data_IF_088541674887
#
_entry.id   IF_088541674887
#
_cell.length_a   1.000
_cell.length_b   1.000
_cell.length_c   1.000
_cell.angle_alpha   90.00
_cell.angle_beta   90.00
_cell.angle_gamma   90.00
#
_symmetry.space_group_name_H-M   'P 1'
#
loop_
_entity.id
_entity.type
_entity.pdbx_description
1 polymer ?
#
# COMPACT_ATOMS: atom_id res chain seq x y z
N UNK A 1 -56.45 10.70 30.71
CA UNK A 1 -57.88 10.96 29.90
C UNK A 1 -59.22 10.01 30.29
N UNK A 2 -59.46 9.42 31.33
CA UNK A 2 -59.94 8.30 31.90
C UNK A 2 -61.37 8.87 32.27
N UNK A 3 -62.06 8.69 31.65
CA UNK A 3 -63.67 9.22 31.94
C UNK A 3 -64.15 9.41 30.84
N UNK A 4 -64.22 9.48 29.54
CA UNK A 4 -65.48 9.89 29.24
C UNK A 4 -66.00 8.78 28.43
N UNK A 5 -67.73 9.13 28.89
CA UNK A 5 -68.54 7.73 28.09
C UNK A 5 -68.61 8.02 26.73
N UNK A 6 -67.75 7.26 26.41
CA UNK A 6 -67.48 7.18 24.77
C UNK A 6 -68.91 6.53 24.23
N UNK A 7 -69.76 7.07 23.24
CA UNK A 7 -71.31 6.42 22.98
C UNK A 7 -70.33 5.54 22.27
N UNK A 8 -71.01 4.44 22.04
CA UNK A 8 -70.68 2.80 21.40
C UNK A 8 -70.91 3.01 20.14
N UNK A 9 -71.86 4.20 19.51
CA UNK A 9 -71.86 4.30 18.08
C UNK A 9 -71.01 5.59 17.35
N UNK A 10 -70.27 5.88 18.36
CA UNK A 10 -69.26 7.09 17.87
C UNK A 10 -68.06 6.26 17.02
N UNK A 11 -68.12 6.44 15.69
CA UNK A 11 -66.88 6.00 14.77
C UNK A 11 -65.15 7.22 14.90
N UNK A 12 -64.50 6.57 15.09
CA UNK A 12 -63.08 7.77 14.96
C UNK A 12 -62.59 7.16 13.83
N UNK A 13 -62.47 8.31 12.67
CA UNK A 13 -61.08 8.22 11.55
C UNK A 13 -59.92 7.95 11.86
N UNK A 14 -58.98 7.37 11.51
CA UNK A 14 -57.33 7.69 11.10
C UNK A 14 -57.49 8.58 9.76
N UNK A 15 -57.16 9.82 9.78
CA UNK A 15 -57.07 10.58 8.41
C UNK A 15 -56.15 9.35 7.81
N UNK A 16 -56.27 9.33 6.31
CA UNK A 16 -55.97 8.20 4.73
C UNK A 16 -54.81 8.63 4.78
N UNK A 17 -54.03 10.06 5.05
CA UNK A 17 -52.41 10.64 4.58
C UNK A 17 -51.82 9.87 5.36
N UNK A 18 -51.99 9.19 6.85
CA UNK A 18 -51.22 8.46 7.73
C UNK A 18 -51.30 6.76 7.49
N UNK A 19 -52.17 6.45 6.60
CA UNK A 19 -51.88 5.10 6.55
C UNK A 19 -51.09 4.06 5.45
N UNK A 20 -50.33 4.97 5.39
CA UNK A 20 -48.78 4.45 4.47
C UNK A 20 -48.07 4.39 5.61
N UNK A 21 -47.98 5.28 6.61
CA UNK A 21 -46.45 4.59 7.71
C UNK A 21 -47.18 4.21 8.35
N UNK A 22 -48.80 4.04 8.84
CA UNK A 22 -49.48 2.95 9.81
C UNK A 22 -49.26 1.74 9.55
N UNK A 23 -48.97 1.16 8.29
CA UNK A 23 -48.59 -0.02 7.14
C UNK A 23 -47.37 -0.25 7.62
N UNK A 24 -46.51 0.81 7.12
CA UNK A 24 -45.17 0.19 7.22
C UNK A 24 -44.77 -0.08 8.75
N UNK A 25 -45.19 0.81 9.77
CA UNK A 25 -45.21 0.17 11.14
C UNK A 25 -45.38 -1.31 11.77
N UNK A 26 -46.66 -1.48 11.31
CA UNK A 26 -47.17 -3.18 11.68
C UNK A 26 -46.54 -3.80 11.08
N UNK A 27 -44.79 -3.57 9.95
CA UNK A 27 -43.98 -4.86 9.51
C UNK A 27 -44.81 -5.20 7.98
N UNK A 28 -44.14 -5.81 7.47
CA UNK A 28 -43.84 -6.56 6.01
C UNK A 28 -44.79 -7.42 5.74
N UNK A 29 -46.11 -7.47 5.82
CA UNK A 29 -47.10 -8.37 5.64
C UNK A 29 -48.65 -7.96 5.27
N UNK A 30 -48.79 -6.70 5.83
CA UNK A 30 -50.16 -6.46 5.21
C UNK A 30 -50.03 -5.07 4.42
N UNK A 31 -51.05 -5.66 3.36
CA UNK A 31 -51.29 -4.74 2.21
C UNK A 31 -52.31 -3.91 2.32
N UNK A 32 -52.34 -2.63 1.73
CA UNK A 32 -52.87 -1.55 2.09
C UNK A 32 -55.01 -1.89 2.01
N UNK A 33 -54.96 -2.51 1.19
CA UNK A 33 -56.65 -2.89 1.36
C UNK A 33 -57.06 -3.76 2.74
N UNK A 34 -55.69 -4.49 2.96
CA UNK A 34 -56.05 -5.32 4.33
C UNK A 34 -56.06 -4.21 5.93
N UNK A 35 -55.22 -3.08 5.74
CA UNK A 35 -55.02 -2.30 6.77
C UNK A 35 -56.60 -1.40 6.77
N UNK A 36 -57.56 -0.87 5.36
CA UNK A 36 -58.55 -0.03 5.18
C UNK A 36 -59.05 -1.12 5.29
N UNK A 37 -59.58 -2.34 5.02
CA UNK A 37 -60.55 -2.89 5.97
C UNK A 37 -60.49 -3.22 7.70
N UNK A 38 -59.51 -3.20 7.87
CA UNK A 38 -59.51 -3.66 9.57
C UNK A 38 -60.08 -2.01 9.74
N UNK A 39 -59.31 -1.43 9.36
CA UNK A 39 -59.41 0.26 10.32
C UNK A 39 -61.05 0.71 10.51
N UNK A 40 -61.90 0.25 9.23
CA UNK A 40 -63.38 0.23 9.07
C UNK A 40 -64.38 -0.32 9.77
N UNK A 41 -64.18 -1.44 10.50
CA UNK A 41 -64.14 -2.72 11.36
C UNK A 41 -64.23 -1.99 12.77
N UNK A 42 -63.35 -0.72 13.10
CA UNK A 42 -63.33 -0.19 14.41
C UNK A 42 -64.29 0.66 14.47
N UNK A 43 -64.81 0.37 15.79
CA UNK A 43 -65.64 1.56 16.21
C UNK A 43 -64.60 2.97 17.13
N UNK A 44 -64.64 4.14 17.73
CA UNK A 44 -64.18 4.81 18.18
C UNK A 44 -63.35 4.58 19.19
N UNK A 45 -63.85 3.54 20.58
CA UNK A 45 -63.14 2.67 21.44
C UNK A 45 -61.64 2.21 21.02
N UNK A 46 -62.46 1.35 19.94
CA UNK A 46 -61.55 0.16 19.13
C UNK A 46 -60.61 0.49 18.68
N UNK A 47 -60.58 2.06 17.70
CA UNK A 47 -59.69 2.32 17.01
C UNK A 47 -58.53 3.10 17.96
N UNK A 48 -58.77 3.92 18.91
CA UNK A 48 -58.23 4.29 20.27
C UNK A 48 -56.66 3.21 21.11
N UNK A 49 -57.58 2.07 21.29
CA UNK A 49 -56.68 0.84 21.85
C UNK A 49 -56.01 0.58 20.82
N UNK A 50 -56.42 0.54 19.90
CA UNK A 50 -55.80 0.00 18.39
C UNK A 50 -54.23 0.78 18.35
N UNK A 51 -54.60 2.26 18.10
CA UNK A 51 -53.56 3.47 18.29
C UNK A 51 -52.37 2.59 19.38
N UNK A 52 -53.13 2.84 20.50
CA UNK A 52 -52.08 3.14 21.61
C UNK A 52 -51.51 1.33 21.64
N UNK A 53 -52.12 0.29 21.35
CA UNK A 53 -51.16 -0.75 21.04
C UNK A 53 -49.97 -0.89 19.88
N UNK A 54 -50.53 0.00 19.19
CA UNK A 54 -49.46 0.39 18.26
C UNK A 54 -47.86 1.09 18.35
N UNK A 55 -48.59 2.74 19.16
CA UNK A 55 -47.54 3.32 20.04
C UNK A 55 -46.70 2.51 20.89
N UNK A 56 -47.28 1.53 22.07
CA UNK A 56 -46.71 -0.08 22.29
C UNK A 56 -45.54 -0.45 22.05
N UNK A 57 -45.79 -0.87 20.82
CA UNK A 57 -44.93 -1.54 20.11
C UNK A 57 -43.91 -1.23 19.41
N UNK A 58 -43.80 0.36 18.91
CA UNK A 58 -43.08 0.87 18.51
C UNK A 58 -41.84 1.79 19.14
N UNK A 59 -42.33 1.60 20.63
CA UNK A 59 -41.30 1.77 21.66
C UNK A 59 -40.10 0.60 22.15
N UNK A 60 -40.99 -0.35 21.75
CA UNK A 60 -39.68 -1.51 22.05
C UNK A 60 -38.74 -1.43 20.59
N UNK A 61 -37.70 -1.17 20.35
CA UNK A 61 -36.59 -1.66 19.10
C UNK A 61 -36.79 -3.16 18.91
N UNK A 62 -37.47 -3.13 17.88
CA UNK A 62 -37.62 -4.63 17.04
C UNK A 62 -36.04 -5.38 17.21
N UNK A 63 -36.22 -6.76 18.28
CA UNK A 63 -35.01 -7.38 18.60
C UNK A 63 -34.83 -8.13 17.32
N UNK A 64 -33.59 -7.94 16.59
CA UNK A 64 -33.21 -8.77 15.42
C UNK A 64 -32.54 -9.89 15.83
N UNK A 65 -33.34 -10.90 15.52
CA UNK A 65 -32.11 -12.47 16.04
C UNK A 65 -31.37 -12.72 15.22
N UNK A 66 -29.88 -12.45 15.35
CA UNK A 66 -28.80 -12.38 14.63
C UNK A 66 -28.02 -13.84 14.74
N UNK A 67 -28.67 -14.64 15.36
CA UNK A 67 -28.13 -15.84 16.30
C UNK A 67 -27.62 -16.66 14.60
N UNK A 68 -27.86 -16.18 13.68
CA UNK A 68 -27.66 -17.11 12.24
C UNK A 68 -27.00 -16.19 11.24
N UNK A 69 -26.61 -15.15 11.79
CA UNK A 69 -26.42 -13.92 10.69
C UNK A 69 -24.79 -14.34 10.29
N UNK A 70 -24.44 -14.19 9.08
CA UNK A 70 -22.66 -14.00 8.48
C UNK A 70 -22.36 -12.65 8.82
N UNK A 71 -21.60 -12.26 9.56
CA UNK A 71 -21.09 -11.30 9.54
C UNK A 71 -19.25 -11.10 8.66
N UNK A 72 -19.30 -9.97 7.84
CA UNK A 72 -18.42 -9.98 6.89
C UNK A 72 -17.76 -8.64 7.07
N UNK A 73 -16.48 -8.59 7.63
CA UNK A 73 -16.10 -7.05 8.16
C UNK A 73 -15.01 -6.88 6.93
N UNK A 74 -14.78 -6.09 6.25
CA UNK A 74 -13.89 -5.77 4.79
C UNK A 74 -13.45 -4.45 5.12
N UNK A 75 -12.09 -4.63 5.02
CA UNK A 75 -11.23 -3.14 5.28
C UNK A 75 -10.02 -3.20 4.96
N UNK A 76 -9.34 -2.42 4.29
CA UNK A 76 -7.94 -2.40 3.79
C UNK A 76 -6.71 -2.78 4.90
N UNK A 77 -5.82 -2.98 5.19
CA UNK A 77 -4.98 -3.08 6.27
C UNK A 77 -3.74 -2.84 5.43
N UNK A 78 -3.14 -1.90 5.05
CA UNK A 78 -1.96 -1.37 4.47
C UNK A 78 -0.57 -1.90 5.27
N UNK A 79 -0.82 -1.22 6.61
CA UNK A 79 0.35 -1.84 7.98
C UNK A 79 0.71 -3.03 7.88
N UNK A 80 0.13 -4.01 6.99
CA UNK A 80 0.54 -5.82 7.06
C UNK A 80 1.56 -5.67 6.02
N UNK A 81 1.78 -4.41 4.89
CA UNK A 81 2.30 -4.52 4.22
C UNK A 81 3.68 -3.00 4.25
N UNK A 82 3.19 -2.34 4.38
CA UNK A 82 4.11 -0.72 5.00
C UNK A 82 4.30 -0.61 6.12
N UNK A 83 5.57 -1.05 7.05
CA UNK A 83 5.89 -0.19 8.04
C UNK A 83 6.01 1.39 8.05
N UNK A 84 4.91 2.02 8.57
CA UNK A 84 4.30 3.34 8.49
C UNK A 84 4.79 4.66 7.09
N UNK A 85 5.30 3.59 6.11
CA UNK A 85 5.38 4.97 5.24
C UNK A 85 4.02 4.67 4.01
N UNK A 86 3.66 5.76 3.55
CA UNK A 86 2.97 5.28 2.33
C UNK A 86 3.85 4.38 0.96
N UNK A 87 3.26 2.97 0.52
CA UNK A 87 3.98 2.84 -0.48
C UNK A 87 4.27 3.21 -1.77
N UNK A 88 5.61 3.46 -2.59
CA UNK A 88 6.24 3.81 -3.25
C UNK A 88 5.84 3.56 -4.45
N UNK A 89 5.50 4.78 -5.42
CA UNK A 89 5.03 4.31 -6.97
C UNK A 89 6.11 3.48 -7.95
N UNK A 90 6.82 3.58 -7.42
CA UNK A 90 8.05 2.67 -8.05
C UNK A 90 8.33 1.21 -7.39
N UNK A 91 7.15 1.29 -6.32
CA UNK A 91 8.07 -0.46 -5.93
C UNK A 91 7.18 -1.35 -7.01
N UNK A 92 8.08 -2.61 -6.80
CA UNK A 92 8.18 -3.48 -7.69
C UNK A 92 6.46 -4.53 -7.23
N UNK A 93 5.56 -4.69 -7.82
CA UNK A 93 4.62 -5.55 -7.42
C UNK A 93 4.54 -6.71 -7.18
N UNK A 94 5.74 -7.44 -7.38
CA UNK A 94 5.88 -8.92 -7.08
C UNK A 94 6.60 -8.87 -5.66
N UNK A 95 7.42 -7.35 -5.61
CA UNK A 95 7.95 -7.52 -3.78
C UNK A 95 6.88 -7.05 -2.85
N UNK A 96 5.85 -6.54 -2.96
CA UNK A 96 5.11 -7.13 -2.64
C UNK A 96 4.02 -8.20 -2.10
N UNK A 97 4.09 -9.28 -3.27
CA UNK A 97 3.26 -10.29 -3.40
C UNK A 97 4.62 -11.36 -2.42
N UNK A 98 5.84 -10.69 -2.62
CA UNK A 98 7.17 -11.53 -2.07
C UNK A 98 6.49 -11.86 -0.39
N UNK A 99 6.49 -9.99 0.03
CA UNK A 99 6.23 -10.17 1.56
C UNK A 99 5.08 -10.74 1.99
N UNK A 100 3.96 -10.60 1.19
CA UNK A 100 2.76 -11.31 1.49
C UNK A 100 2.96 -13.07 1.62
N UNK A 101 3.97 -13.50 1.06
CA UNK A 101 3.89 -15.24 0.73
C UNK A 101 4.67 -15.10 2.63
N UNK A 102 5.22 -14.06 2.92
CA UNK A 102 5.84 -14.39 4.57
C UNK A 102 5.10 -13.82 5.71
N UNK A 103 3.73 -13.75 5.14
CA UNK A 103 3.01 -13.39 6.31
C UNK A 103 2.43 -14.79 7.10
N UNK A 104 2.65 -14.99 8.02
CA UNK A 104 1.66 -16.01 8.58
C UNK A 104 0.58 -15.57 9.31
N UNK A 105 -0.18 -15.85 10.43
CA UNK A 105 -1.78 -15.40 10.27
C UNK A 105 -1.60 -14.69 11.41
N UNK A 106 -0.49 -15.00 12.39
CA UNK A 106 0.01 -13.80 13.46
C UNK A 106 0.56 -12.58 13.01
N UNK A 107 0.92 -12.24 11.74
CA UNK A 107 1.32 -10.97 11.17
C UNK A 107 -0.13 -9.95 11.44
N UNK A 108 -1.18 -10.48 11.16
CA UNK A 108 -2.57 -10.11 10.62
C UNK A 108 -3.38 -9.22 12.15
N UNK A 109 -3.07 -10.57 12.72
CA UNK A 109 -3.26 -9.87 14.20
C UNK A 109 -2.52 -8.76 15.59
N UNK A 110 -1.26 -8.87 14.60
CA UNK A 110 -0.20 -7.69 15.52
C UNK A 110 -0.47 -6.45 14.20
N UNK A 111 -0.76 -6.16 13.34
CA UNK A 111 -1.29 -4.64 12.34
C UNK A 111 -2.40 -4.41 12.74
N UNK A 112 -3.48 -5.31 13.44
CA UNK A 112 -4.35 -4.77 13.70
C UNK A 112 -4.36 -4.38 14.93
N UNK A 113 -3.72 -4.67 15.78
CA UNK A 113 -3.65 -4.70 17.15
C UNK A 113 -2.61 -2.95 17.12
N UNK A 114 -2.12 -2.63 16.08
CA UNK A 114 -1.74 -1.04 15.71
C UNK A 114 -2.71 -0.67 15.61
N UNK A 115 -3.51 -0.82 15.34
CA UNK A 115 -4.85 -0.04 14.80
C UNK A 115 -6.08 0.28 15.97
N UNK A 116 -6.11 -0.78 16.91
CA UNK A 116 -7.62 -1.32 17.26
C UNK A 116 -6.77 -2.06 19.03
N UNK A 117 -7.69 -1.76 19.96
CA UNK A 117 -7.17 -2.17 21.09
C UNK A 117 -7.87 -3.73 20.94
N UNK A 118 -6.83 -4.59 22.02
CA UNK A 118 -6.73 -5.96 22.31
C UNK A 118 -8.64 -6.36 22.31
N UNK A 119 -9.18 -6.10 22.85
CA UNK A 119 -10.94 -6.19 22.71
C UNK A 119 -11.64 -5.93 21.69
N UNK A 120 -10.92 -4.93 20.89
CA UNK A 120 -11.71 -4.65 19.32
C UNK A 120 -11.16 -5.62 18.38
N UNK A 121 -9.88 -6.41 18.75
CA UNK A 121 -9.06 -7.63 17.37
C UNK A 121 -10.13 -8.69 17.95
N UNK A 122 -10.04 -8.79 19.48
CA UNK A 122 -10.50 -10.59 19.65
C UNK A 122 -12.03 -10.73 19.06
N UNK A 123 -13.03 -9.36 18.73
CA UNK A 123 -14.55 -9.00 18.34
C UNK A 123 -14.24 -9.57 16.58
N UNK A 124 -13.43 -8.66 16.16
CA UNK A 124 -12.93 -9.69 14.64
C UNK A 124 -12.82 -10.87 14.46
N UNK A 125 -12.57 -11.66 15.52
CA UNK A 125 -11.82 -13.62 15.47
C UNK A 125 -10.94 -13.36 15.12
N UNK A 126 -10.75 -15.13 14.57
CA UNK A 126 -9.02 -15.24 14.31
C UNK A 126 -9.50 -15.77 12.39
N UNK A 127 -10.07 -15.57 11.84
CA UNK A 127 -11.06 -16.43 10.74
C UNK A 127 -10.28 -15.34 9.50
N UNK A 128 -9.63 -14.67 9.13
CA UNK A 128 -9.23 -13.82 8.56
C UNK A 128 -8.59 -14.19 6.96
N UNK A 129 -9.34 -13.79 6.03
CA UNK A 129 -8.81 -13.96 4.67
C UNK A 129 -8.43 -12.88 3.73
N UNK A 130 -7.21 -13.01 4.25
CA UNK A 130 -6.10 -11.65 3.90
C UNK A 130 -5.98 -11.71 2.14
N UNK A 131 -6.98 -11.17 1.22
CA UNK A 131 -6.51 -10.94 -0.17
C UNK A 131 -5.21 -10.38 -0.29
N UNK A 132 -4.22 -11.48 -1.43
CA UNK A 132 -2.72 -10.83 -1.92
C UNK A 132 -2.90 -9.27 -2.61
N UNK A 133 -1.73 -9.39 -2.34
CA UNK A 133 -1.37 -7.89 -3.71
C UNK A 133 -1.59 -8.40 -5.18
N UNK A 134 -1.49 -7.31 -5.61
CA UNK A 134 -1.61 -7.58 -7.11
C UNK A 134 0.50 -7.74 -7.71
N UNK A 135 0.78 -8.84 -8.22
CA UNK A 135 1.71 -9.37 -8.64
C UNK A 135 1.60 -8.65 -10.25
N UNK A 136 2.84 -8.84 -11.05
CA UNK A 136 3.13 -8.27 -12.25
C UNK A 136 2.16 -8.69 -13.12
N UNK A 137 1.66 -10.07 -13.25
CA UNK A 137 0.72 -11.24 -13.85
C UNK A 137 -0.36 -10.81 -13.62
N UNK A 138 -1.06 -10.54 -12.25
CA UNK A 138 -2.43 -9.79 -12.14
C UNK A 138 -2.58 -8.91 -12.55
N UNK A 139 -1.92 -7.53 -12.94
CA UNK A 139 -1.74 -6.41 -13.47
C UNK A 139 -1.40 -6.17 -15.07
N UNK A 140 -0.41 -7.37 -15.34
CA UNK A 140 -0.86 -7.83 -17.11
C UNK A 140 -1.74 -8.21 -17.30
N UNK A 141 -2.75 -9.02 -16.56
CA UNK A 141 -3.79 -9.71 -17.07
C UNK A 141 -5.08 -8.91 -16.85
N UNK A 142 -5.13 -7.82 -15.66
CA UNK A 142 -6.13 -6.57 -15.46
C UNK A 142 -6.19 -5.76 -16.68
N UNK A 143 -4.92 -5.56 -17.26
CA UNK A 143 -4.77 -4.58 -18.42
C UNK A 143 -5.28 -4.99 -19.69
N UNK A 144 -4.99 -6.24 -19.77
CA UNK A 144 -5.00 -7.11 -21.09
C UNK A 144 -6.75 -7.15 -20.84
N UNK A 145 -7.54 -7.51 -19.97
CA UNK A 145 -9.05 -8.03 -19.79
C UNK A 145 -9.60 -6.12 -20.16
N UNK A 146 -9.24 -5.48 -19.23
CA UNK A 146 -10.00 -4.02 -19.68
C UNK A 146 -9.64 -3.49 -20.36
N UNK A 147 -8.88 -3.84 -21.43
CA UNK A 147 -8.50 -3.34 -22.72
C UNK A 147 -9.14 -3.91 -24.29
N UNK A 148 -9.37 -5.46 -23.76
CA UNK A 148 -10.37 -6.06 -24.88
C UNK A 148 -11.53 -5.75 -24.27
N UNK A 149 -12.03 -5.63 -23.16
CA UNK A 149 -13.58 -5.39 -23.23
C UNK A 149 -14.15 -4.02 -23.75
N UNK A 150 -12.93 -2.87 -23.32
CA UNK A 150 -13.24 -1.62 -23.85
C UNK A 150 -13.33 -1.33 -25.09
N UNK A 151 -12.05 -2.32 -26.19
CA UNK A 151 -11.68 -2.19 -27.17
C UNK A 151 -13.08 -3.01 -28.31
N UNK A 152 -13.82 -4.04 -27.54
CA UNK A 152 -15.01 -4.79 -27.82
C UNK A 152 -15.80 -3.38 -28.11
N UNK A 153 -16.49 -2.96 -26.74
CA UNK A 153 -17.01 -2.05 -26.74
C UNK A 153 -16.94 -0.69 -28.40
N UNK A 154 -15.99 -0.32 -27.73
CA UNK A 154 -15.59 1.22 -28.76
C UNK A 154 -15.93 0.19 -30.12
N UNK A 155 -14.83 -0.74 -30.89
CA UNK A 155 -15.22 -1.09 -32.09
C UNK A 155 -16.99 -1.87 -32.68
N UNK A 156 -17.22 -2.50 -31.67
CA UNK A 156 -18.78 -2.46 -31.99
C UNK A 156 -19.85 -1.31 -32.00
N UNK A 157 -19.62 0.02 -31.05
CA UNK A 157 -19.89 1.19 -31.60
C UNK A 157 -19.68 2.25 -32.86
N UNK A 158 -18.28 1.74 -33.50
CA UNK A 158 -17.91 2.34 -34.91
C UNK A 158 -18.01 1.35 -36.00
N UNK A 159 -18.50 0.32 -35.62
CA UNK A 159 -18.40 -1.06 -37.12
C UNK A 159 -16.98 -1.23 -36.96
N UNK A 160 -16.24 -1.06 -36.96
CA UNK A 160 -14.66 -1.41 -36.28
C UNK A 160 -13.92 -2.17 -35.60
N UNK A 161 -13.10 -3.46 -36.35
CA UNK A 161 -12.47 -4.26 -35.42
C UNK A 161 -11.45 -3.44 -34.89
N UNK A 162 -11.36 -3.29 -32.95
CA UNK A 162 -10.18 -2.67 -32.83
C UNK A 162 -9.35 -3.47 -32.10
N UNK A 163 -8.07 -3.92 -31.97
CA UNK A 163 -7.31 -4.74 -31.09
C UNK A 163 -6.04 -3.84 -30.33
N UNK A 164 -5.83 -4.59 -29.30
CA UNK A 164 -4.77 -3.91 -28.37
C UNK A 164 -3.17 -4.69 -28.27
N UNK A 165 -2.33 -4.25 -28.93
CA UNK A 165 -1.26 -4.79 -28.98
C UNK A 165 0.04 -4.61 -27.35
N UNK A 166 0.61 -5.78 -27.23
CA UNK A 166 1.11 -5.71 -25.74
C UNK A 166 1.96 -4.40 -25.73
N UNK A 167 3.19 -4.24 -26.59
CA UNK A 167 4.05 -3.32 -26.15
C UNK A 167 3.06 -2.12 -25.88
N UNK A 168 1.86 -1.28 -26.42
CA UNK A 168 0.97 -0.46 -26.40
C UNK A 168 0.32 -1.00 -24.33
N UNK A 169 0.23 -2.50 -24.10
CA UNK A 169 -0.27 -2.40 -22.15
C UNK A 169 0.99 -2.24 -21.65
N UNK A 170 2.07 -2.45 -21.98
CA UNK A 170 3.43 -2.44 -21.36
C UNK A 170 3.54 -1.01 -21.00
N UNK A 171 3.08 -0.32 -22.31
CA UNK A 171 3.47 0.90 -21.80
C UNK A 171 2.38 1.73 -20.77
N UNK A 172 1.19 1.40 -21.42
CA UNK A 172 0.19 1.90 -20.12
C UNK A 172 0.46 1.39 -18.73
N UNK A 173 1.06 0.35 -18.41
CA UNK A 173 1.59 -0.25 -17.44
C UNK A 173 2.38 0.28 -16.52
N UNK A 174 3.75 0.99 -17.43
CA UNK A 174 4.34 1.71 -16.55
C UNK A 174 4.24 3.14 -16.87
N UNK A 175 3.19 3.58 -17.59
CA UNK A 175 2.44 5.21 -17.08
C UNK A 175 1.49 5.10 -16.25
N UNK A 176 0.46 4.02 -16.46
CA UNK A 176 -0.47 4.16 -15.03
C UNK A 176 0.33 4.14 -14.39
N UNK A 177 0.17 5.32 -13.19
CA UNK A 177 0.60 5.82 -11.62
C UNK A 177 -0.26 4.46 -10.90
N UNK A 178 0.96 3.43 -11.21
CA UNK A 178 0.85 2.12 -9.24
C UNK A 178 0.02 1.12 -9.74
N UNK A 179 0.31 0.02 -10.01
CA UNK A 179 0.03 -1.29 -9.58
C UNK A 179 -0.18 -1.63 -8.15
N UNK A 180 0.95 -1.08 -7.57
CA UNK A 180 0.99 -1.10 -6.08
C UNK A 180 -0.45 -0.68 -5.59
N UNK A 181 -1.26 0.92 -6.08
CA UNK A 181 -1.82 1.67 -5.72
C UNK A 181 -3.46 0.67 -5.78
N UNK A 182 -3.58 -0.59 -6.52
CA UNK A 182 -4.71 -0.86 -6.47
C UNK A 182 -5.30 -1.30 -8.38
N UNK A 183 -6.28 -1.94 -8.18
CA UNK A 183 -7.10 -1.99 -9.96
C UNK A 183 -7.25 -0.89 -10.29
N UNK A 184 -8.20 0.16 -9.28
CA UNK A 184 -8.82 1.38 -10.32
C UNK A 184 -7.96 2.18 -11.09
N UNK A 185 -6.26 2.74 -10.99
CA UNK A 185 -5.70 3.35 -11.39
C UNK A 185 -5.56 2.82 -12.81
N UNK A 186 -5.41 1.68 -13.08
CA UNK A 186 -4.66 0.53 -14.35
C UNK A 186 -6.31 1.04 -15.04
N UNK A 187 -7.23 0.13 -14.45
CA UNK A 187 -8.74 1.03 -15.52
C UNK A 187 -8.61 2.01 -15.57
N UNK A 188 -8.78 3.39 -14.91
CA UNK A 188 -8.69 4.38 -15.33
C UNK A 188 -7.80 5.16 -16.49
N UNK A 189 -6.51 4.06 -16.13
CA UNK A 189 -5.51 4.76 -17.51
C UNK A 189 -5.82 3.71 -18.77
N UNK A 190 -6.60 2.60 -19.12
CA UNK A 190 -6.55 2.16 -20.06
C UNK A 190 -8.63 3.34 -20.16
N UNK A 191 -9.27 3.25 -19.57
CA UNK A 191 -10.09 4.42 -20.05
C UNK A 191 -10.07 5.86 -20.88
N UNK A 192 -8.93 6.40 -19.71
CA UNK A 192 -8.94 7.23 -20.18
C UNK A 192 -7.94 7.86 -21.61
N UNK A 193 -6.96 6.25 -21.87
CA UNK A 193 -6.21 6.23 -23.07
C UNK A 193 -6.89 5.92 -24.19
N UNK A 194 -7.28 4.47 -24.35
CA UNK A 194 -7.92 4.07 -25.71
C UNK A 194 -9.20 4.71 -26.07
N UNK A 195 -9.80 4.60 -25.83
CA UNK A 195 -11.01 6.06 -26.09
C UNK A 195 -10.04 7.14 -27.36
N UNK A 196 -9.41 8.01 -26.77
CA UNK A 196 -8.96 9.07 -27.49
C UNK A 196 -7.88 8.68 -28.81
N UNK A 197 -6.97 7.59 -28.65
CA UNK A 197 -6.26 6.77 -29.56
C UNK A 197 -7.01 6.09 -30.61
N UNK A 198 -8.33 5.88 -30.35
CA UNK A 198 -9.03 5.32 -31.36
C UNK A 198 -10.07 5.92 -32.30
N UNK A 199 -10.32 7.20 -31.65
CA UNK A 199 -11.14 8.48 -31.84
C UNK A 199 -10.16 8.95 -33.15
N UNK A 200 -8.83 8.92 -32.43
CA UNK A 200 -7.59 9.65 -33.74
C UNK A 200 -7.40 8.57 -34.80
N UNK A 201 -7.36 7.70 -34.34
CA UNK A 201 -7.25 6.26 -35.66
C UNK A 201 -8.27 6.22 -36.75
N UNK A 202 -9.61 6.21 -35.96
CA UNK A 202 -11.10 6.39 -36.76
C UNK A 202 -11.14 6.88 -37.51
N UNK A 203 -10.06 8.79 -36.95
CA UNK A 203 -10.48 9.93 -38.23
C UNK A 203 -9.74 9.42 -39.63
N UNK A 204 -8.78 8.55 -39.72
CA UNK A 204 -7.86 8.25 -40.89
C UNK A 204 -8.91 7.24 -41.55
N UNK A 205 -8.32 7.67 -42.54
CA UNK A 205 -9.63 6.68 -44.21
C UNK A 205 -9.29 5.36 -44.38
N UNK A 206 -8.14 5.54 -44.26
CA UNK A 206 -7.47 3.80 -44.31
C UNK A 206 -8.10 2.53 -43.32
N UNK A 207 -8.40 3.30 -41.73
CA UNK A 207 -8.86 2.92 -40.96
C UNK A 207 -10.76 2.09 -41.40
N UNK A 208 -11.20 3.55 -41.41
CA UNK A 208 -12.55 3.43 -41.96
C UNK A 208 -12.76 2.28 -43.27
N UNK A 209 -11.97 2.40 -44.20
CA UNK A 209 -11.82 1.49 -45.47
C UNK A 209 -11.50 0.22 -44.72
N UNK A 210 -11.08 -0.01 -44.46
CA UNK A 210 -10.44 -1.63 -43.95
C UNK A 210 -11.21 -2.76 -42.09
N UNK A 211 -12.30 -1.40 -42.04
CA UNK A 211 -12.86 -1.80 -40.76
C UNK A 211 -12.32 -2.44 -39.66
N UNK A 212 -10.61 -2.14 -39.61
CA UNK A 212 -10.17 -2.69 -38.46
C UNK A 212 -9.14 -1.81 -38.37
N UNK A 213 -8.46 -1.52 -37.11
CA UNK A 213 -7.48 -1.11 -36.65
C UNK A 213 -6.51 -2.02 -35.02
N UNK A 214 -5.07 -2.23 -35.37
CA UNK A 214 -4.26 -2.36 -34.47
C UNK A 214 -3.72 -1.43 -33.36
N UNK A 215 -4.24 -0.92 -32.45
CA UNK A 215 -3.48 0.21 -31.45
C UNK A 215 -2.16 -0.72 -31.04
N UNK A 216 -0.81 0.01 -31.26
CA UNK A 216 0.16 -0.25 -30.64
C UNK A 216 1.62 0.10 -30.13
N UNK A 217 2.64 0.20 -29.53
CA UNK A 217 3.82 1.44 -29.33
C UNK A 217 4.86 0.91 -29.63
N UNK A 218 5.66 1.76 -30.36
CA UNK A 218 6.59 1.62 -31.37
C UNK A 218 7.80 1.78 -31.17
N UNK A 219 8.14 2.19 -29.40
CA UNK A 219 8.75 2.20 -28.51
C UNK A 219 9.14 3.71 -28.02
N UNK A 220 8.86 4.57 -28.85
CA UNK A 220 8.29 5.72 -28.67
C UNK A 220 7.23 6.82 -28.77
N UNK A 221 6.07 6.39 -29.67
CA UNK A 221 5.29 7.17 -29.80
C UNK A 221 4.12 5.88 -30.27
N UNK A 222 2.70 6.18 -29.61
CA UNK A 222 1.65 5.43 -29.74
C UNK A 222 1.40 5.33 -31.12
N UNK A 223 0.85 4.03 -31.96
CA UNK A 223 0.96 4.08 -33.50
C UNK A 223 -0.45 2.94 -33.74
N UNK A 224 -0.82 3.33 -35.01
CA UNK A 224 -2.21 2.22 -35.10
C UNK A 224 -2.04 1.87 -36.49
N UNK A 225 -2.52 0.67 -37.21
CA UNK A 225 -2.19 0.19 -38.34
C UNK A 225 -3.01 -0.69 -38.48
N UNK A 226 -3.23 -0.92 -39.63
CA UNK A 226 -4.43 -1.73 -40.57
C UNK A 226 -3.71 -2.66 -40.92
N UNK A 227 -4.43 -3.94 -40.63
CA UNK A 227 -3.98 -5.49 -40.54
C UNK A 227 -3.48 -6.43 -42.16
N UNK A 228 -4.51 -5.25 -42.96
CA UNK A 228 -4.93 -5.56 -44.36
C UNK A 228 -4.44 -5.12 -45.83
N UNK A 229 -3.62 -3.84 -45.58
CA UNK A 229 -3.41 -2.79 -46.32
C UNK A 229 -2.06 -1.99 -45.43
N UNK A 230 -0.64 -3.20 -46.52
CA UNK A 230 0.62 -3.02 -46.30
C UNK A 230 0.96 -2.14 -45.34
N UNK A 231 1.10 -2.00 -44.29
CA UNK A 231 2.09 -0.97 -43.05
C UNK A 231 1.50 0.34 -43.49
N UNK A 232 0.30 0.62 -43.49
CA UNK A 232 -0.43 2.24 -43.25
C UNK A 232 0.27 2.46 -41.74
N UNK A 233 1.14 2.54 -40.80
CA UNK A 233 1.21 2.72 -39.67
C UNK A 233 1.42 4.20 -39.71
N UNK A 234 0.06 4.60 -38.73
CA UNK A 234 0.23 6.53 -38.64
C UNK A 234 0.53 6.53 -37.10
N UNK A 235 1.06 7.63 -36.46
CA UNK A 235 1.68 8.25 -35.46
C UNK A 235 0.58 8.84 -34.64
N UNK A 236 -0.25 7.87 -33.84
CA UNK A 236 -0.99 8.84 -32.71
C UNK A 236 -0.33 9.75 -31.26
N UNK A 237 -1.46 10.89 -31.13
CA UNK A 237 -0.91 11.35 -29.95
C UNK A 237 -0.98 10.75 -28.64
N UNK A 238 -0.26 10.60 -27.87
CA UNK A 238 -0.57 10.27 -26.43
C UNK A 238 -0.97 11.10 -25.61
N UNK A 239 -2.43 10.60 -24.96
CA UNK A 239 -3.60 11.39 -24.88
C UNK A 239 -2.86 12.03 -23.16
N UNK A 240 -2.17 11.51 -22.17
CA UNK A 240 -1.78 11.94 -20.96
C UNK A 240 -0.49 13.03 -21.22
N UNK A 241 -0.58 14.05 -20.53
CA UNK A 241 0.61 14.53 -19.95
C UNK A 241 2.05 13.93 -19.92
N UNK A 242 2.86 14.17 -20.50
CA UNK A 242 4.44 13.66 -20.19
C UNK A 242 4.44 13.54 -18.82
N UNK A 243 4.69 12.42 -17.60
CA UNK A 243 5.44 12.22 -16.28
C UNK A 243 5.83 13.96 -16.84
N UNK A 244 5.98 14.66 -15.44
CA UNK A 244 7.08 15.49 -14.94
C UNK A 244 8.02 14.69 -14.15
N UNK A 245 9.17 14.27 -15.24
CA UNK A 245 10.33 13.83 -15.00
C UNK A 245 10.80 14.83 -14.69
N UNK A 246 10.63 14.68 -13.35
CA UNK A 246 11.88 15.85 -12.13
C UNK A 246 13.24 15.44 -13.09
N UNK A 247 13.45 16.70 -14.24
CA UNK A 247 15.19 16.51 -14.33
C UNK A 247 15.68 16.74 -13.31
N UNK A 248 16.28 15.07 -13.24
CA UNK A 248 17.13 14.57 -11.96
C UNK A 248 18.60 15.44 -12.38
N UNK A 249 19.01 15.95 -11.77
CA UNK A 249 20.55 16.30 -12.05
C UNK A 249 21.23 15.39 -11.90
N UNK A 250 22.11 15.07 -13.08
CA UNK A 250 23.31 13.90 -12.99
C UNK A 250 23.83 13.64 -11.27
N UNK A 251 23.98 14.49 -11.07
CA UNK A 251 25.04 14.44 -9.64
C UNK A 251 23.96 14.21 -8.69
N UNK A 252 22.64 14.82 -8.07
CA UNK A 252 21.97 14.32 -7.41
C UNK A 252 21.55 12.76 -7.45
N UNK A 253 21.27 12.00 -8.80
CA UNK A 253 20.80 10.60 -9.19
C UNK A 253 22.57 10.42 -8.70
N UNK A 254 23.64 10.45 -8.63
CA UNK A 254 24.48 9.98 -8.45
C UNK A 254 24.47 9.69 -7.18
N UNK A 255 24.47 10.60 -5.76
CA UNK A 255 23.99 10.73 -4.68
C UNK A 255 23.18 10.13 -4.08
N UNK A 256 22.32 9.85 -4.98
CA UNK A 256 21.17 8.74 -4.25
C UNK A 256 21.20 7.81 -4.20
N UNK A 257 22.50 7.26 -5.76
CA UNK A 257 22.44 5.69 -6.12
C UNK A 257 23.54 5.46 -4.94
N UNK A 258 25.03 6.22 -4.92
CA UNK A 258 26.02 6.02 -3.61
C UNK A 258 25.29 5.77 -2.35
N UNK A 259 24.09 6.74 -1.73
CA UNK A 259 23.57 6.73 -0.73
C UNK A 259 22.47 5.30 -0.54
N UNK A 260 21.94 4.74 -1.29
CA UNK A 260 21.02 3.55 -1.43
C UNK A 260 22.29 1.81 -1.56
N UNK A 261 23.15 2.49 -2.19
CA UNK A 261 24.01 1.20 -2.26
C UNK A 261 24.79 1.00 -0.99
N UNK A 262 25.26 1.73 -0.22
CA UNK A 262 25.65 2.22 0.79
C UNK A 262 24.99 1.66 1.88
N UNK A 263 23.30 1.04 1.65
CA UNK A 263 22.51 1.02 2.92
C UNK A 263 22.18 -0.91 2.52
N UNK A 264 22.22 -0.72 0.91
CA UNK A 264 22.06 -2.32 0.20
C UNK A 264 24.04 -2.95 1.42
N UNK A 265 24.72 -2.52 0.81
CA UNK A 265 25.98 -3.30 0.84
C UNK A 265 25.85 -3.33 2.81
N UNK A 266 25.88 -2.57 3.43
CA UNK A 266 25.44 -2.54 5.24
C UNK A 266 24.50 -3.25 5.61
N UNK A 267 23.58 -3.15 4.87
CA UNK A 267 22.41 -3.84 5.39
C UNK A 267 22.54 -5.62 4.96
N UNK A 268 22.76 -5.70 3.78
CA UNK A 268 23.17 -7.68 3.44
C UNK A 268 24.32 -8.06 4.12
N UNK A 269 25.46 -7.37 4.85
CA UNK A 269 26.40 -7.75 4.81
C UNK A 269 26.56 -8.00 6.57
N UNK A 270 25.91 -6.82 7.55
CA UNK A 270 26.28 -6.51 8.45
C UNK A 270 24.57 -6.96 9.37
N UNK A 271 23.46 -6.46 8.78
CA UNK A 271 21.98 -6.83 9.82
C UNK A 271 21.72 -7.90 9.22
N UNK A 272 22.24 -8.79 8.48
CA UNK A 272 21.95 -9.94 7.33
C UNK A 272 20.33 -9.89 7.03
N UNK A 273 19.97 -9.00 6.42
CA UNK A 273 19.03 -8.56 6.01
C UNK A 273 18.86 -8.05 4.25
N UNK A 274 17.91 -9.06 3.60
CA UNK A 274 18.36 -9.05 1.91
C UNK A 274 17.17 -7.83 1.97
N UNK A 275 18.25 -7.55 0.63
CA UNK A 275 16.99 -5.67 0.00
C UNK A 275 16.48 -6.91 -0.92
N UNK A 276 14.70 -6.43 -0.94
CA UNK A 276 14.47 -6.85 -1.91
C UNK A 276 14.13 -5.99 -2.97
N UNK A 277 13.97 -4.67 -2.63
CA UNK A 277 14.16 -3.55 -4.20
C UNK A 277 14.99 -2.44 -3.71
N UNK A 278 15.63 -2.36 -4.65
CA UNK A 278 16.79 -0.70 -3.89
C UNK A 278 16.29 0.01 -5.26
N UNK A 279 15.71 1.58 -4.86
CA UNK A 279 15.59 2.71 -5.97
C UNK A 279 16.29 3.73 -5.68
N UNK A 280 16.98 4.76 -6.66
CA UNK A 280 17.52 5.74 -6.63
C UNK A 280 16.98 6.84 -7.38
N UNK A 281 15.97 6.45 -8.34
CA UNK A 281 14.65 7.34 -8.70
C UNK A 281 13.39 7.79 -8.39
N UNK A 282 13.18 8.70 -7.59
CA UNK A 282 11.68 8.76 -6.87
C UNK A 282 11.18 9.64 -7.95
N UNK A 283 9.66 9.84 -8.38
CA UNK A 283 8.66 10.62 -8.42
C UNK A 283 8.53 11.46 -7.18
N UNK A 284 9.18 12.05 -6.06
CA UNK A 284 8.40 12.18 -4.72
C UNK A 284 9.75 13.41 -5.08
N UNK A 285 9.01 14.62 -4.44
CA UNK A 285 9.74 15.66 -4.20
C UNK A 285 10.93 15.85 -2.90
N UNK A 286 10.30 14.61 -2.02
CA UNK A 286 11.24 15.30 -0.85
C UNK A 286 12.29 13.60 -0.59
N UNK A 287 11.84 12.94 -1.45
CA UNK A 287 13.03 12.00 -1.37
C UNK A 287 13.74 11.26 -2.65
N UNK A 288 14.48 10.98 -2.22
CA UNK A 288 15.74 10.60 -3.44
C UNK A 288 15.75 9.46 -4.20
N UNK A 289 15.57 8.07 -2.93
CA UNK A 289 15.35 6.97 -3.19
C UNK A 289 14.95 6.19 -1.89
N UNK A 290 14.82 4.80 -1.95
CA UNK A 290 14.32 3.65 -0.69
C UNK A 290 15.09 2.26 -0.92
N UNK A 291 15.84 1.56 0.52
CA UNK A 291 16.04 0.46 0.11
C UNK A 291 15.18 -0.39 0.46
N UNK A 292 13.68 -1.49 0.29
CA UNK A 292 12.98 -2.18 0.38
C UNK A 292 13.51 -3.29 1.32
N UNK A 293 13.25 -3.59 2.37
CA UNK A 293 13.97 -5.00 2.93
C UNK A 293 13.38 -6.23 3.30
N UNK A 294 13.59 -7.08 2.95
CA UNK A 294 12.76 -8.69 4.11
C UNK A 294 12.42 -7.90 5.21
N UNK A 295 11.44 -8.86 5.72
CA UNK A 295 10.95 -8.99 7.25
C UNK A 295 11.75 -9.49 8.00
N UNK A 296 12.30 -8.95 8.97
CA UNK A 296 12.90 -9.19 10.36
C UNK A 296 12.29 -10.68 10.61
N UNK A 297 12.55 -11.81 10.56
CA UNK A 297 11.82 -13.22 11.70
C UNK A 297 12.91 -13.00 12.88
N UNK A 298 13.77 -12.62 13.18
CA UNK A 298 14.45 -13.16 14.38
C UNK A 298 13.98 -12.20 15.65
N UNK A 299 13.38 -12.77 16.41
CA UNK A 299 12.72 -12.14 17.55
C UNK A 299 13.77 -11.87 18.42
N UNK A 300 14.93 -12.17 18.59
CA UNK A 300 15.77 -11.65 19.53
C UNK A 300 16.89 -11.16 18.78
N UNK A 301 17.61 -10.32 19.35
CA UNK A 301 18.22 -8.91 19.14
C UNK A 301 19.52 -9.17 20.32
N UNK A 302 20.58 -9.62 19.68
CA UNK A 302 22.48 -9.78 20.80
C UNK A 302 22.54 -8.43 20.13
N UNK A 303 23.63 -7.64 20.77
CA UNK A 303 24.31 -6.30 20.83
C UNK A 303 25.13 -6.34 19.25
N UNK A 304 25.59 -7.70 19.03
CA UNK A 304 26.41 -8.00 17.94
C UNK A 304 25.48 -7.36 16.35
N UNK A 305 24.08 -7.89 16.65
CA UNK A 305 23.34 -7.92 15.41
C UNK A 305 22.63 -6.35 15.40
N UNK A 306 22.70 -5.60 16.99
CA UNK A 306 21.90 -4.43 17.25
C UNK A 306 22.78 -3.30 16.57
N UNK A 307 24.45 -3.75 16.45
CA UNK A 307 25.67 -2.61 16.00
C UNK A 307 25.77 -2.66 14.53
N UNK A 308 25.04 -4.12 14.28
CA UNK A 308 24.98 -4.65 12.72
C UNK A 308 23.86 -3.73 11.97
N UNK A 309 22.30 -3.51 12.70
CA UNK A 309 21.87 -2.98 12.23
C UNK A 309 21.62 -1.50 12.66
N UNK A 310 22.24 -0.84 13.24
CA UNK A 310 22.61 0.19 13.31
C UNK A 310 24.02 0.61 12.26
N UNK A 311 24.65 0.07 12.08
CA UNK A 311 25.49 0.28 10.75
C UNK A 311 24.70 0.17 9.73
N UNK A 312 23.98 -0.33 9.26
CA UNK A 312 23.06 -0.53 8.19
C UNK A 312 22.61 0.66 7.74
N UNK A 313 21.99 1.39 9.01
CA UNK A 313 21.05 2.28 8.95
C UNK A 313 22.55 3.80 8.57
N UNK A 314 23.73 3.94 9.34
CA UNK A 314 24.61 4.60 8.93
C UNK A 314 25.12 4.20 7.33
N UNK A 315 24.86 2.95 6.69
CA UNK A 315 25.32 2.71 5.35
C UNK A 315 25.53 3.96 3.89
N UNK A 316 24.60 4.59 3.81
CA UNK A 316 24.22 5.84 3.15
C UNK A 316 25.37 6.75 3.65
N UNK A 317 24.93 6.55 4.67
CA UNK A 317 26.33 8.05 5.42
C UNK A 317 27.79 7.79 5.07
N UNK A 318 27.91 6.71 5.52
CA UNK A 318 29.26 5.89 5.32
C UNK A 318 29.73 5.66 3.74
N UNK A 319 28.62 5.44 3.00
CA UNK A 319 28.78 5.55 1.68
C UNK A 319 29.13 7.22 0.84
N UNK A 320 28.77 7.81 1.75
CA UNK A 320 28.50 9.30 1.11
C UNK A 320 29.79 10.18 1.48
N UNK A 321 30.25 10.03 2.62
CA UNK A 321 31.44 9.87 3.37
C UNK A 321 32.67 9.30 2.82
N UNK A 322 32.82 8.32 2.23
CA UNK A 322 33.54 7.81 1.44
C UNK A 322 34.23 7.98 -0.08
N UNK A 323 32.78 8.50 -0.98
CA UNK A 323 32.93 8.92 -2.08
C UNK A 323 32.75 10.20 -2.60
N UNK A 324 32.19 11.19 -1.62
CA UNK A 324 32.29 12.51 -1.67
C UNK A 324 33.01 13.29 -0.89
N UNK A 325 33.78 12.59 0.03
CA UNK A 325 34.58 13.30 1.18
C UNK A 325 33.27 13.99 2.69
N UNK A 326 34.01 13.91 3.54
CA UNK A 326 33.34 14.09 4.97
C UNK A 326 32.99 15.10 5.00
N UNK A 327 33.08 16.39 4.42
CA UNK A 327 32.32 17.86 4.23
C UNK A 327 31.09 18.17 3.19
N UNK A 328 31.38 16.98 2.23
CA UNK A 328 29.93 16.82 1.12
C UNK A 328 28.98 15.71 1.48
N UNK A 329 29.25 15.19 2.68
CA UNK A 329 27.95 14.50 3.10
C UNK A 329 26.57 15.61 3.62
N UNK A 330 25.53 14.93 2.52
CA UNK A 330 24.18 15.73 2.36
C UNK A 330 23.24 15.17 3.72
N UNK A 331 22.15 16.40 3.40
CA UNK A 331 21.20 16.48 4.55
C UNK A 331 20.02 15.52 4.26
N UNK A 332 20.52 14.55 3.54
CA UNK A 332 19.19 13.04 3.19
C UNK A 332 19.65 11.95 3.68
N UNK A 333 20.85 12.03 4.92
CA UNK A 333 20.40 10.94 6.07
C UNK A 333 19.94 11.33 7.05
N UNK A 334 19.30 12.63 7.19
CA UNK A 334 18.70 12.55 8.55
C UNK A 334 17.72 11.80 8.83
N UNK A 335 16.80 11.25 8.21
CA UNK A 335 15.89 10.18 8.63
C UNK A 335 16.28 8.93 8.85
N UNK A 336 17.90 8.48 8.58
CA UNK A 336 18.53 6.96 8.92
C UNK A 336 19.17 7.90 9.93
N UNK A 337 19.74 8.88 10.20
CA UNK A 337 20.11 9.40 11.70
C UNK A 337 18.99 9.27 12.75
N UNK A 338 17.57 9.84 12.88
CA UNK A 338 17.17 9.84 13.32
C UNK A 338 16.33 8.10 13.53
N UNK A 339 16.39 7.37 13.24
CA UNK A 339 16.00 6.01 12.91
C UNK A 339 16.91 4.99 14.02
N UNK A 340 18.51 5.41 13.70
CA UNK A 340 19.53 4.79 14.24
C UNK A 340 20.01 5.43 15.60
N UNK A 341 19.37 6.83 15.93
CA UNK A 341 19.23 7.11 17.35
C UNK A 341 17.99 6.83 18.12
N UNK A 342 17.02 6.78 17.84
CA UNK A 342 15.76 6.09 18.44
C UNK A 342 15.79 4.77 18.19
N UNK A 343 16.17 3.71 17.57
CA UNK A 343 17.06 2.20 18.11
C UNK A 343 17.76 2.52 18.50
N UNK A 344 18.86 2.69 18.82
CA UNK A 344 19.85 2.94 19.82
C UNK A 344 19.63 3.42 21.66
N UNK A 345 18.66 4.43 21.45
CA UNK A 345 17.69 4.67 22.63
C UNK A 345 17.45 3.93 23.09
N UNK A 346 16.24 3.52 22.01
CA UNK A 346 15.44 2.10 22.78
C UNK A 346 16.08 0.74 23.25
N UNK A 347 16.67 0.75 22.59
CA UNK A 347 17.79 -1.07 22.81
C UNK A 347 18.75 -0.79 24.52
N UNK A 348 19.02 0.32 24.42
CA UNK A 348 19.80 0.30 25.62
C UNK A 348 19.04 0.60 26.77
N UNK A 349 17.61 1.50 27.08
CA UNK A 349 16.24 1.37 27.50
C UNK A 349 16.32 0.07 27.97
N UNK A 350 15.34 -0.35 26.95
CA UNK A 350 14.23 -1.57 26.97
C UNK A 350 14.93 -2.91 27.20
N UNK A 351 16.03 -3.25 27.22
CA UNK A 351 16.34 -4.56 26.43
C UNK A 351 17.88 -5.28 27.08
N UNK A 352 18.28 -3.87 28.08
CA UNK A 352 19.03 -4.42 29.13
C UNK A 352 20.69 -4.69 28.23
N UNK A 353 20.59 -4.48 27.51
CA UNK A 353 21.79 -5.18 26.57
C UNK A 353 22.93 -3.57 26.86
N UNK A 354 22.85 -2.65 26.79
CA UNK A 354 23.85 -1.40 27.61
C UNK A 354 24.24 -1.71 28.76
N UNK A 355 25.42 -1.12 29.27
CA UNK A 355 26.26 -1.68 30.24
C UNK A 355 25.87 -1.94 31.69
N UNK A 356 24.70 -1.47 32.01
CA UNK A 356 23.03 -1.67 33.04
C UNK A 356 22.48 -2.57 32.53
N UNK A 357 21.84 -3.79 33.81
CA UNK A 357 21.20 -4.64 33.19
C UNK A 357 19.57 -4.29 34.02
N UNK A 358 19.68 -2.86 33.70
CA UNK A 358 17.89 -2.37 33.85
C UNK A 358 17.67 -1.98 33.09
N UNK A 359 16.17 -2.44 33.39
CA UNK A 359 14.57 -1.47 32.38
C UNK A 359 13.95 -0.06 32.69
N UNK A 360 14.93 0.89 31.71
CA UNK A 360 14.47 2.15 31.92
C UNK A 360 12.90 2.57 31.25
N UNK A 361 12.11 2.91 32.08
CA UNK A 361 10.68 3.49 31.56
C UNK A 361 10.91 4.92 31.47
N UNK A 362 10.76 5.71 30.34
CA UNK A 362 11.13 7.16 30.35
C UNK A 362 9.48 7.56 29.32
N UNK A 363 8.42 7.36 30.35
CA UNK A 363 7.59 8.72 30.14
C UNK A 363 6.43 9.53 31.23
N UNK A 364 6.83 10.27 31.21
CA UNK A 364 6.25 11.02 32.25
C UNK A 364 5.04 10.81 32.98
N UNK A 365 4.36 10.17 31.79
CA UNK A 365 2.92 9.73 31.64
C UNK A 365 2.53 8.47 31.42
N UNK A 366 3.94 7.62 31.55
CA UNK A 366 3.35 6.10 30.89
C UNK A 366 3.43 5.59 32.66
N UNK A 367 2.32 4.94 32.97
CA UNK A 367 2.24 3.83 33.67
C UNK A 367 2.92 2.62 33.75
N UNK A 368 4.03 2.59 34.48
CA UNK A 368 4.80 1.23 34.39
C UNK A 368 6.45 1.58 35.43
N UNK A 369 6.65 0.04 36.09
CA UNK A 369 7.27 -0.27 36.70
C UNK A 369 8.61 0.05 35.96
N UNK A 370 9.56 0.89 35.99
CA UNK A 370 10.94 1.08 35.65
C UNK A 370 11.51 1.77 36.09
N UNK A 371 13.04 1.85 36.32
CA UNK A 371 14.10 2.36 37.10
C UNK A 371 13.80 3.86 36.40
N UNK A 372 13.63 5.25 36.64
CA UNK A 372 14.52 6.53 36.25
C UNK A 372 15.94 6.82 36.39
N UNK A 373 16.78 6.67 35.13
CA UNK A 373 17.74 6.62 35.29
C UNK A 373 17.85 8.72 35.16
N UNK A 374 18.93 8.94 34.63
CA UNK A 374 19.74 9.94 33.91
C UNK A 374 19.30 10.04 32.42
N UNK A 375 18.48 10.89 31.87
CA UNK A 375 18.41 10.61 30.08
C UNK A 375 19.85 10.60 29.93
N UNK A 376 21.36 11.27 30.40
CA UNK A 376 21.94 11.98 29.92
C UNK A 376 22.89 10.69 30.14
N UNK A 377 22.79 9.54 30.65
CA UNK A 377 23.56 8.07 30.79
C UNK A 377 23.64 7.33 29.78
N UNK A 378 21.82 7.18 29.48
CA UNK A 378 21.30 6.31 28.33
C UNK A 378 21.86 7.55 26.98
N UNK A 379 21.60 8.10 26.96
CA UNK A 379 22.39 8.97 25.66
C UNK A 379 23.62 8.50 25.56
N UNK A 380 24.70 8.86 26.41
CA UNK A 380 25.79 8.03 25.94
C UNK A 380 26.16 7.21 25.55
N UNK A 381 25.62 6.19 25.88
CA UNK A 381 25.68 4.48 25.62
C UNK A 381 25.14 4.91 24.46
N UNK A 382 24.10 5.35 24.05
CA UNK A 382 23.50 5.01 22.32
C UNK A 382 24.33 6.07 21.85
N UNK A 383 24.94 7.02 22.00
CA UNK A 383 25.90 7.88 21.30
C UNK A 383 27.52 6.93 21.09
N UNK A 384 27.96 6.34 21.90
CA UNK A 384 29.03 5.30 22.20
C UNK A 384 28.75 4.07 21.25
N UNK A 385 27.29 3.81 21.11
CA UNK A 385 26.96 2.29 20.03
C UNK A 385 27.25 2.93 19.06
N UNK A 386 26.38 4.26 18.45
CA UNK A 386 26.44 4.86 17.37
C UNK A 386 27.79 4.93 16.59
N UNK A 387 28.74 5.45 17.28
CA UNK A 387 30.02 5.68 16.84
C UNK A 387 31.02 4.75 16.32
N UNK A 388 30.34 3.01 17.05
CA UNK A 388 30.83 1.87 16.80
C UNK A 388 30.04 1.45 15.71
N UNK A 389 29.10 1.38 15.55
CA UNK A 389 28.39 1.22 14.69
C UNK A 389 28.92 2.20 12.75
N UNK A 390 29.27 3.21 13.24
CA UNK A 390 29.62 4.33 12.16
C UNK A 390 31.36 3.34 11.61
N UNK A 391 32.08 3.74 12.68
CA UNK A 391 33.52 3.03 12.10
C UNK A 391 33.03 1.54 11.15
N UNK A 392 32.31 0.80 11.68
CA UNK A 392 32.23 -0.20 11.71
C UNK A 392 31.58 -0.44 9.25
N UNK A 393 30.41 1.20 9.63
CA UNK A 393 29.41 1.09 8.13
C UNK A 393 30.93 1.18 7.16
N UNK A 394 31.80 2.34 8.03
CA UNK A 394 32.72 3.07 7.04
C UNK A 394 34.11 1.89 6.79
N UNK A 395 34.74 1.03 7.90
CA UNK A 395 35.27 0.10 6.99
C UNK A 395 34.94 -0.94 6.15
N UNK A 396 33.40 -1.20 6.66
CA UNK A 396 32.59 -2.47 5.69
C UNK A 396 32.56 -1.45 4.31
N UNK A 397 32.29 -0.43 4.00
CA UNK A 397 31.57 0.82 2.57
C UNK A 397 33.07 0.47 2.03
N UNK A 398 33.98 0.77 2.60
CA UNK A 398 36.01 0.69 2.03
C UNK A 398 36.02 -0.64 1.52
N UNK A 399 36.17 -1.57 2.79
CA UNK A 399 36.43 -3.08 2.13
C UNK A 399 35.79 -3.29 1.16
N UNK A 400 34.24 -3.32 1.06
CA UNK A 400 33.51 -3.77 -0.30
C UNK A 400 33.02 -2.60 -1.17
N UNK A 401 34.26 -1.56 -1.57
CA UNK A 401 33.97 -0.68 -2.24
C UNK A 401 33.75 -0.84 -3.79
N UNK A 402 34.57 -2.03 -4.14
CA UNK A 402 33.95 -2.69 -5.38
C UNK A 402 32.10 -2.84 -5.41
N UNK A 403 31.65 -3.47 -4.51
CA UNK A 403 30.38 -3.48 -4.74
C UNK A 403 29.73 -2.63 -4.95
N UNK A 404 29.62 -1.64 -4.01
CA UNK A 404 29.24 -0.19 -4.16
C UNK A 404 29.18 0.22 -5.12
N UNK A 405 30.41 0.00 -5.67
CA UNK A 405 30.45 0.70 -7.69
C UNK A 405 29.91 -0.04 -8.10
N UNK A 406 29.93 -1.10 -8.34
CA UNK A 406 28.65 -1.95 -9.14
C UNK A 406 27.26 -1.38 -9.45
N UNK A 407 26.85 -1.67 -7.45
CA UNK A 407 25.47 -1.22 -7.31
C UNK A 407 25.28 -0.12 -7.80
N UNK A 408 26.12 1.25 -7.38
CA UNK A 408 25.87 3.07 -7.87
C UNK A 408 25.65 2.84 -10.03
N UNK A 409 26.46 1.47 -10.58
CA UNK A 409 26.99 1.73 -11.97
C UNK A 409 25.75 1.43 -12.58
N UNK A 410 24.76 0.46 -11.43
CA UNK A 410 23.39 -0.43 -12.18
C UNK A 410 22.38 0.85 -11.77
N UNK A 411 22.29 1.44 -10.99
CA UNK A 411 21.38 2.20 -10.43
C UNK A 411 21.19 3.49 -10.95
N UNK A 412 22.39 4.17 -11.70
CA UNK A 412 22.60 5.18 -12.40
C UNK A 412 22.12 4.37 -13.95
N UNK A 413 21.90 3.31 -14.29
CA UNK A 413 21.53 2.85 -15.57
C UNK A 413 19.75 2.71 -15.54
N UNK A 414 19.75 1.67 -14.16
CA UNK A 414 18.73 1.45 -14.39
C UNK A 414 17.11 1.99 -13.17
N UNK A 415 17.69 2.98 -12.41
CA UNK A 415 16.83 4.10 -11.44
C UNK A 415 16.83 2.74 -10.33
N UNK A 416 16.28 1.70 -10.43
CA UNK A 416 15.97 0.74 -9.56
C UNK A 416 16.35 -0.67 -9.84
N UNK A 417 16.47 -1.32 -8.97
CA UNK A 417 16.76 -2.83 -8.92
C UNK A 417 16.38 -3.96 -7.87
N UNK A 418 15.68 -4.60 -8.84
CA UNK A 418 14.92 -5.89 -7.77
C UNK A 418 16.14 -7.08 -7.14
N UNK A 419 15.57 -8.08 -6.32
CA UNK A 419 15.96 -8.99 -5.86
C UNK A 419 17.43 -9.77 -6.55
N UNK A 420 16.92 -9.94 -8.00
CA UNK A 420 17.23 -11.08 -8.48
C UNK A 420 18.94 -9.99 -9.17
N UNK A 421 18.44 -9.01 -9.45
CA UNK A 421 19.44 -8.07 -9.94
C UNK A 421 20.69 -8.00 -9.06
N UNK A 422 20.42 -7.47 -7.22
CA UNK A 422 21.22 -7.04 -6.45
C UNK A 422 21.91 -8.69 -6.20
N UNK A 423 21.59 -10.11 -6.32
CA UNK A 423 21.94 -11.09 -5.87
C UNK A 423 22.83 -11.39 -6.96
N UNK A 424 22.54 -11.17 -8.09
CA UNK A 424 23.66 -11.18 -9.03
C UNK A 424 25.05 -10.43 -9.35
N UNK A 425 24.72 -9.02 -8.71
CA UNK A 425 25.68 -8.19 -8.71
C UNK A 425 26.76 -8.66 -6.88
N UNK A 426 26.04 -8.82 -6.29
CA UNK A 426 27.08 -9.49 -4.90
C UNK A 426 27.36 -10.68 -5.71
N UNK A 427 26.67 -11.68 -6.80
CA UNK A 427 27.74 -13.11 -7.08
C UNK A 427 28.54 -12.67 -7.74
N UNK A 428 28.26 -11.40 -8.45
CA UNK A 428 29.93 -11.51 -9.68
C UNK A 428 30.60 -10.40 -9.21
N UNK A 429 30.78 -9.78 -7.92
CA UNK A 429 31.63 -9.22 -7.01
C UNK A 429 32.36 -10.24 -5.73
N UNK A 430 31.76 -10.65 -5.55
CA UNK A 430 32.20 -11.67 -4.36
C UNK A 430 32.41 -13.11 -4.77
N UNK A 431 32.35 -13.44 -6.02
CA UNK A 431 32.44 -14.94 -6.49
C UNK A 431 31.65 -15.98 -6.28
N UNK A 432 30.88 -15.66 -4.97
CA UNK A 432 30.32 -16.88 -4.98
C UNK A 432 30.43 -17.00 -3.23
N UNK A 433 31.52 -16.63 -2.74
CA UNK A 433 32.22 -16.43 -1.09
C UNK A 433 31.82 -15.69 -0.92
N UNK A 434 30.54 -16.79 0.39
CA UNK A 434 30.54 -15.55 1.73
C UNK A 434 31.50 -15.46 2.49
N UNK A 435 32.29 -14.32 2.35
CA UNK A 435 33.34 -13.58 3.10
C UNK A 435 32.72 -13.33 4.69
N UNK A 436 32.91 -14.07 5.51
CA UNK A 436 32.20 -13.56 6.95
C UNK A 436 32.38 -12.02 6.82
N UNK A 437 30.86 -11.60 7.99
CA UNK A 437 31.15 -10.40 7.79
C UNK A 437 31.92 -9.99 8.55
N UNK A 438 32.80 -8.60 8.40
CA UNK A 438 33.82 -8.26 9.31
C UNK A 438 33.16 -7.91 10.37
N UNK A 439 33.42 -8.37 11.52
CA UNK A 439 33.18 -8.50 12.64
C UNK A 439 33.68 -7.70 13.51
N UNK A 440 33.20 -7.10 14.49
CA UNK A 440 33.69 -6.21 15.72
C UNK A 440 34.91 -6.95 16.01
N UNK A 441 36.41 -6.21 16.35
CA UNK A 441 37.25 -6.52 16.97
C UNK A 441 37.19 -6.19 17.90
#
# INVERSE_FOLDING_TARGET
LSDMDADPEERWLIPSHSWEWLRDALGRGMSMLQLEYELEQLDGPATLAWVEALLARMRTPPLLDGSKALVLVLGNLDELYVGGKEPWPEMDPDVLLRRHRQLGTAGVHQALLELFRVEQVGRLGTDHIVFPPMGRETVTLLLRWESDALAERLGAGCGIRLTVGNALLAHLQSEATIAVLGARPLIEAVQRVLPVLFAEAVGHPAVREAGAVDLDWDGRRAVARVPDEGVASFLLRWPLPAKRTHTEDPEDLRRYAVHEAGHVVCGELLAGRKALQVCARTSQERTGGFVLWDRDTSPVITRQRAIGRLAALLGGWAAERMIFGADAVSTGCQGDLQMASNMALDLVKETGLGNDRLFHAEHPESPGPGFRTRLADVEAQASAWLAEAESLALRTVEAERPLVDALVAKLQQQGSLGPDAIAAVFLAVRGGEVRPALQLA
#
